data_IF_183038383224
#
_entry.id   IF_183038383224
#
_cell.length_a   1.000
_cell.length_b   1.000
_cell.length_c   1.000
_cell.angle_alpha   90.00
_cell.angle_beta   90.00
_cell.angle_gamma   90.00
#
_symmetry.space_group_name_H-M   'P 1'
#
loop_
_entity.id
_entity.type
_entity.pdbx_description
1 polymer ?
#
# COMPACT_ATOMS: atom_id res chain seq x y z
N UNK A 1 37.93 100.83 -28.19
CA UNK A 1 38.31 100.60 -26.69
C UNK A 1 40.00 99.84 -26.29
N UNK A 2 40.01 99.01 -25.20
CA UNK A 2 41.87 98.79 -25.71
C UNK A 2 41.78 97.13 -25.15
N UNK A 3 42.50 96.65 -25.66
CA UNK A 3 42.24 95.17 -25.77
C UNK A 3 42.16 94.75 -23.89
N UNK A 4 43.17 95.27 -22.98
CA UNK A 4 42.78 94.55 -21.72
C UNK A 4 41.84 95.17 -21.03
N UNK A 5 40.77 96.13 -21.89
CA UNK A 5 39.30 96.05 -21.29
C UNK A 5 38.01 95.16 -21.96
N UNK A 6 39.06 94.79 -23.10
CA UNK A 6 37.82 93.62 -23.86
C UNK A 6 37.87 92.36 -23.55
N UNK A 7 39.08 92.37 -22.83
CA UNK A 7 39.64 90.50 -22.53
C UNK A 7 38.75 90.72 -21.21
N UNK A 8 38.83 91.67 -19.78
CA UNK A 8 38.62 91.93 -18.54
C UNK A 8 37.09 91.97 -18.81
N UNK A 9 36.40 92.54 -19.81
CA UNK A 9 35.00 92.15 -20.14
C UNK A 9 34.33 91.24 -20.54
N UNK A 10 35.21 90.06 -21.56
CA UNK A 10 34.86 88.76 -21.74
C UNK A 10 35.07 88.26 -20.62
N UNK A 11 36.12 88.25 -19.69
CA UNK A 11 36.19 87.29 -18.48
C UNK A 11 35.43 87.07 -17.39
N UNK A 12 34.58 88.73 -17.65
CA UNK A 12 33.32 88.77 -16.44
C UNK A 12 32.54 88.14 -17.00
N UNK A 13 32.20 88.04 -18.77
CA UNK A 13 30.94 88.10 -18.96
C UNK A 13 30.99 86.05 -19.35
N UNK A 14 32.06 85.76 -19.22
CA UNK A 14 32.58 84.15 -18.79
C UNK A 14 32.05 83.51 -17.26
N UNK A 15 32.08 84.49 -16.84
CA UNK A 15 32.10 83.98 -14.96
C UNK A 15 30.40 83.24 -14.89
N UNK A 16 31.04 81.90 -14.29
CA UNK A 16 29.73 80.88 -14.95
C UNK A 16 30.51 79.33 -15.59
N UNK A 17 31.47 79.33 -16.43
CA UNK A 17 31.94 78.61 -17.02
C UNK A 17 33.55 78.15 -15.77
N UNK A 18 33.73 76.54 -16.16
CA UNK A 18 34.84 76.29 -15.30
C UNK A 18 36.37 77.44 -15.49
N UNK A 19 37.09 77.64 -14.48
CA UNK A 19 37.94 78.02 -14.75
C UNK A 19 39.25 78.25 -15.76
N UNK A 20 39.45 76.71 -15.96
CA UNK A 20 40.61 76.78 -16.71
C UNK A 20 39.77 76.59 -18.38
N UNK A 21 38.55 76.43 -18.60
CA UNK A 21 38.22 77.35 -19.69
C UNK A 21 37.89 78.62 -20.46
N UNK A 22 37.63 79.10 -18.88
CA UNK A 22 37.99 80.86 -18.85
C UNK A 22 39.45 81.05 -19.56
N UNK A 23 40.10 80.29 -18.87
CA UNK A 23 41.11 80.88 -19.03
C UNK A 23 41.61 80.43 -20.33
N UNK A 24 41.45 79.25 -20.80
CA UNK A 24 42.09 78.67 -22.31
C UNK A 24 41.16 79.75 -23.52
N UNK A 25 39.94 79.92 -23.59
CA UNK A 25 39.26 80.72 -24.01
C UNK A 25 39.84 82.17 -24.12
N UNK A 26 40.24 82.93 -23.04
CA UNK A 26 40.85 84.44 -23.26
C UNK A 26 42.62 84.18 -23.85
N UNK A 27 43.04 83.01 -23.37
CA UNK A 27 44.46 83.27 -24.46
C UNK A 27 44.22 83.20 -25.86
N UNK A 28 43.46 81.94 -26.17
CA UNK A 28 43.45 82.10 -27.69
C UNK A 28 42.93 82.77 -27.89
N UNK A 29 42.23 84.05 -27.63
CA UNK A 29 42.33 85.63 -27.84
C UNK A 29 42.37 87.02 -28.22
N UNK A 30 43.55 86.45 -26.43
CA UNK A 30 44.92 86.92 -26.54
C UNK A 30 46.18 87.04 -27.70
N UNK A 31 45.81 85.35 -27.99
CA UNK A 31 46.85 85.44 -28.99
C UNK A 31 46.73 85.96 -30.46
N UNK A 32 45.44 85.61 -30.66
CA UNK A 32 44.85 86.42 -31.96
C UNK A 32 44.92 87.63 -32.53
N UNK A 33 44.28 88.22 -30.99
CA UNK A 33 44.68 89.68 -31.02
C UNK A 33 46.14 90.36 -31.24
N UNK A 34 47.35 89.53 -30.35
CA UNK A 34 48.48 89.75 -30.54
C UNK A 34 48.85 89.56 -32.11
N UNK A 35 48.53 88.35 -32.92
CA UNK A 35 48.50 88.23 -34.28
C UNK A 35 48.20 89.35 -35.21
N UNK A 36 47.30 89.69 -35.18
CA UNK A 36 46.43 91.34 -35.75
C UNK A 36 47.24 92.34 -35.94
N UNK A 37 47.82 92.20 -34.22
CA UNK A 37 48.40 93.56 -34.43
C UNK A 37 49.57 93.56 -34.85
N UNK A 38 50.29 92.21 -34.69
CA UNK A 38 51.77 92.19 -35.43
C UNK A 38 51.64 92.25 -36.97
N UNK A 39 50.67 91.33 -37.42
CA UNK A 39 49.89 91.73 -38.68
C UNK A 39 49.90 93.55 -39.39
N UNK A 40 49.74 94.47 -38.29
CA UNK A 40 49.95 95.44 -38.31
C UNK A 40 48.83 96.76 -39.01
N UNK A 41 47.47 95.93 -38.19
CA UNK A 41 46.25 96.37 -38.01
C UNK A 41 46.08 96.80 -36.74
N UNK A 42 45.50 98.11 -36.56
CA UNK A 42 45.25 99.19 -35.62
C UNK A 42 44.49 98.09 -34.40
N UNK A 43 44.96 98.56 -33.35
CA UNK A 43 43.80 97.49 -31.87
C UNK A 43 42.47 97.61 -31.99
N UNK A 44 41.84 98.81 -32.39
CA UNK A 44 40.55 99.39 -32.59
C UNK A 44 39.89 98.71 -33.43
N UNK A 45 40.45 98.58 -34.89
CA UNK A 45 39.92 97.92 -35.73
C UNK A 45 39.41 96.12 -35.40
N UNK A 46 40.94 95.59 -34.57
CA UNK A 46 40.65 94.40 -34.67
C UNK A 46 39.58 94.26 -33.29
N UNK A 47 39.45 95.10 -32.30
CA UNK A 47 38.56 94.94 -31.59
C UNK A 47 36.97 95.24 -31.47
N UNK A 48 37.36 95.98 -32.85
CA UNK A 48 35.78 96.40 -33.39
C UNK A 48 35.32 95.51 -34.38
N UNK A 49 36.47 94.37 -35.05
CA UNK A 49 35.80 93.47 -35.55
C UNK A 49 35.21 92.21 -34.95
N UNK A 50 35.86 92.20 -33.52
CA UNK A 50 35.22 90.74 -33.02
C UNK A 50 33.69 91.52 -32.13
N UNK A 51 33.41 92.80 -31.96
CA UNK A 51 32.33 93.21 -31.26
C UNK A 51 32.08 93.27 -30.13
N UNK A 52 30.65 92.68 -29.64
CA UNK A 52 30.56 93.10 -28.01
C UNK A 52 31.14 92.03 -27.34
N UNK A 53 32.23 92.11 -26.12
CA UNK A 53 32.33 90.91 -25.62
C UNK A 53 31.05 90.13 -24.48
N UNK A 54 30.18 90.91 -24.69
CA UNK A 54 28.96 89.61 -23.48
C UNK A 54 28.24 89.17 -24.40
N UNK A 55 28.07 89.65 -25.86
CA UNK A 55 27.83 88.71 -26.88
C UNK A 55 28.21 87.50 -27.25
N UNK A 56 29.28 87.89 -27.51
CA UNK A 56 30.66 86.91 -27.77
C UNK A 56 30.49 85.67 -26.62
N UNK A 57 30.53 86.40 -25.22
CA UNK A 57 30.45 85.29 -24.18
C UNK A 57 29.20 84.49 -23.95
N UNK A 58 27.89 85.10 -24.16
CA UNK A 58 26.58 84.41 -24.40
C UNK A 58 26.75 82.82 -25.18
N UNK A 59 27.15 83.25 -26.34
CA UNK A 59 27.42 82.26 -27.90
C UNK A 59 28.61 81.22 -27.41
N UNK A 60 29.21 81.54 -26.85
CA UNK A 60 30.63 80.78 -26.66
C UNK A 60 29.72 80.00 -24.76
N UNK A 61 29.09 80.39 -24.01
CA UNK A 61 28.39 79.43 -23.41
C UNK A 61 27.51 78.76 -24.14
N UNK A 62 26.63 79.07 -24.85
CA UNK A 62 25.94 78.36 -25.18
C UNK A 62 26.56 77.02 -26.08
N UNK A 63 27.60 77.33 -26.87
CA UNK A 63 28.36 76.32 -27.72
C UNK A 63 28.91 75.09 -26.64
N UNK A 64 29.61 75.69 -24.89
CA UNK A 64 30.12 75.20 -24.49
C UNK A 64 29.12 74.09 -23.28
N UNK A 65 27.86 74.55 -23.56
CA UNK A 65 26.70 74.06 -22.98
C UNK A 65 26.14 72.97 -23.97
N UNK A 66 26.40 72.67 -24.91
CA UNK A 66 25.46 71.99 -26.34
C UNK A 66 26.81 70.71 -26.29
N UNK A 67 28.09 71.23 -26.32
CA UNK A 67 29.20 70.03 -25.93
C UNK A 67 29.39 69.31 -24.61
N UNK A 68 29.38 70.33 -23.53
CA UNK A 68 28.66 69.42 -22.44
C UNK A 68 27.45 68.51 -22.14
N UNK A 69 26.20 69.07 -23.03
CA UNK A 69 25.46 68.19 -22.96
C UNK A 69 25.84 66.64 -23.92
N UNK A 70 26.42 66.90 -24.82
CA UNK A 70 26.80 65.97 -25.85
C UNK A 70 27.67 64.62 -25.05
N UNK A 71 28.64 65.78 -24.44
CA UNK A 71 29.58 64.45 -23.60
C UNK A 71 28.85 63.98 -22.24
N UNK A 72 27.51 64.63 -21.92
CA UNK A 72 27.12 63.88 -20.32
C UNK A 72 26.48 62.49 -20.96
N UNK A 73 26.01 62.50 -21.89
CA UNK A 73 25.88 61.16 -22.98
C UNK A 73 26.07 59.92 -23.37
N UNK A 74 27.17 59.83 -22.04
CA UNK A 74 27.90 58.48 -22.33
C UNK A 74 27.14 57.10 -21.70
N UNK A 75 26.73 56.88 -23.40
CA UNK A 75 26.44 55.46 -23.26
C UNK A 75 27.36 54.40 -22.69
N UNK A 76 28.38 54.42 -21.98
CA UNK A 76 28.90 53.42 -21.66
C UNK A 76 28.47 53.68 -19.86
N UNK A 77 28.48 54.69 -19.04
CA UNK A 77 27.58 54.89 -18.11
C UNK A 77 26.08 54.21 -18.15
N UNK A 78 25.50 54.84 -19.48
CA UNK A 78 23.91 54.17 -19.13
C UNK A 78 24.18 52.69 -19.48
N UNK A 79 24.78 52.57 -20.14
CA UNK A 79 24.93 50.78 -20.29
C UNK A 79 24.87 50.26 -18.83
N UNK A 80 25.98 50.79 -18.14
CA UNK A 80 26.53 49.97 -16.82
C UNK A 80 25.04 49.91 -16.21
N UNK A 81 24.48 51.46 -15.93
CA UNK A 81 23.70 51.26 -14.94
C UNK A 81 22.09 50.74 -15.56
N UNK A 82 21.77 50.43 -16.38
CA UNK A 82 21.12 49.53 -17.28
C UNK A 82 21.32 48.09 -16.90
N UNK A 83 22.70 47.71 -17.14
CA UNK A 83 23.29 46.50 -16.58
C UNK A 83 22.62 46.49 -15.19
N UNK A 84 23.15 47.25 -14.65
CA UNK A 84 22.75 47.33 -13.16
C UNK A 84 21.13 46.73 -12.57
N UNK A 85 20.28 47.43 -13.20
CA UNK A 85 19.02 47.56 -13.08
C UNK A 85 18.58 46.10 -13.64
N UNK A 86 18.92 45.77 -15.16
CA UNK A 86 18.69 44.05 -15.34
C UNK A 86 19.47 43.21 -14.03
N UNK A 87 20.19 43.51 -13.76
CA UNK A 87 20.76 42.42 -12.49
C UNK A 87 20.04 42.39 -11.58
N UNK A 88 19.28 43.66 -10.93
CA UNK A 88 18.63 43.77 -9.95
C UNK A 88 17.12 42.78 -10.35
N UNK A 89 16.69 43.33 -11.38
CA UNK A 89 15.50 42.15 -12.04
C UNK A 89 16.22 40.90 -12.14
N UNK A 90 17.21 40.31 -12.95
CA UNK A 90 17.33 38.80 -13.11
C UNK A 90 17.40 38.59 -11.36
N UNK A 91 17.88 38.75 -10.71
CA UNK A 91 18.20 38.30 -9.32
C UNK A 91 17.21 38.03 -8.80
N UNK A 92 16.14 39.12 -8.60
CA UNK A 92 14.64 38.70 -8.70
C UNK A 92 13.93 37.70 -8.81
N UNK A 93 14.11 37.51 -10.20
CA UNK A 93 13.49 36.30 -11.01
C UNK A 93 13.99 35.34 -10.77
N UNK A 94 15.22 35.04 -10.43
CA UNK A 94 15.94 33.67 -9.56
C UNK A 94 15.63 33.49 -8.91
N UNK A 95 15.11 33.97 -7.72
CA UNK A 95 14.20 33.75 -6.39
C UNK A 95 12.88 33.91 -6.39
N UNK A 96 12.37 34.16 -7.63
CA UNK A 96 11.03 34.06 -7.53
C UNK A 96 10.70 32.87 -8.30
N UNK A 97 11.52 32.02 -8.98
CA UNK A 97 10.99 31.05 -9.79
C UNK A 97 10.98 29.78 -8.91
N UNK A 98 12.04 29.84 -7.92
CA UNK A 98 12.36 28.42 -6.69
C UNK A 98 10.96 28.65 -6.00
N UNK A 99 10.36 30.30 -5.29
CA UNK A 99 9.42 30.69 -4.41
C UNK A 99 7.53 30.35 -5.31
N UNK A 100 7.88 30.56 -6.95
CA UNK A 100 6.76 29.79 -7.75
C UNK A 100 6.78 28.57 -7.32
N UNK A 101 7.72 27.81 -8.10
CA UNK A 101 8.07 26.17 -7.88
C UNK A 101 6.95 25.65 -6.29
N UNK A 102 7.70 25.88 -5.49
CA UNK A 102 6.95 25.76 -3.91
C UNK A 102 5.60 25.77 -4.16
N UNK A 103 5.20 27.36 -4.57
CA UNK A 103 3.92 27.54 -4.29
C UNK A 103 3.12 26.57 -5.09
N UNK A 104 3.49 25.83 -6.15
CA UNK A 104 2.54 25.00 -7.49
C UNK A 104 2.97 23.62 -6.02
N UNK A 105 4.19 23.05 -5.77
CA UNK A 105 3.88 22.06 -5.13
C UNK A 105 3.17 21.76 -3.71
N UNK A 106 3.00 22.88 -3.11
CA UNK A 106 2.34 23.40 -1.69
C UNK A 106 0.55 22.94 -2.32
N UNK A 107 0.47 23.81 -3.55
CA UNK A 107 -0.79 23.51 -4.11
C UNK A 107 -1.39 21.71 -4.24
N UNK A 108 -0.65 21.46 -4.96
CA UNK A 108 -0.68 20.23 -5.46
C UNK A 108 -0.76 19.05 -4.46
N UNK A 109 0.38 19.46 -3.26
CA UNK A 109 0.19 19.05 -1.87
C UNK A 109 -1.13 18.72 -1.23
N UNK A 110 -1.85 20.00 -1.53
CA UNK A 110 -3.03 20.42 -0.89
C UNK A 110 -4.09 19.41 -1.57
N UNK A 111 -4.19 19.36 -2.66
CA UNK A 111 -4.85 18.94 -3.65
C UNK A 111 -4.61 17.43 -3.82
N UNK A 112 -4.18 16.84 -3.52
CA UNK A 112 -3.82 15.19 -3.12
C UNK A 112 -4.26 14.84 -1.78
N UNK A 113 -3.59 15.83 -0.78
CA UNK A 113 -4.02 15.44 0.73
C UNK A 113 -5.43 15.75 0.58
N UNK A 114 -6.05 16.45 0.04
CA UNK A 114 -8.26 16.72 0.81
C UNK A 114 -8.64 15.87 -0.40
N UNK A 115 -7.92 15.44 -1.43
CA UNK A 115 -8.57 14.19 -1.85
C UNK A 115 -8.57 12.90 -1.68
N UNK A 116 -7.61 12.79 -0.55
CA UNK A 116 -7.11 11.36 0.12
C UNK A 116 -8.05 11.10 1.46
N UNK A 117 -7.96 12.78 2.12
CA UNK A 117 -9.09 12.75 3.37
C UNK A 117 -10.57 12.70 2.76
N UNK A 118 -11.34 13.01 1.46
CA UNK A 118 -12.35 12.84 0.89
C UNK A 118 -12.65 11.45 0.66
N UNK A 119 -11.63 10.94 -0.18
CA UNK A 119 -11.75 9.36 -0.25
C UNK A 119 -12.04 8.49 1.02
N UNK A 120 -10.77 8.58 1.66
CA UNK A 120 -10.60 7.65 3.28
C UNK A 120 -12.02 8.29 3.90
N UNK A 121 -12.72 9.76 3.99
CA UNK A 121 -14.01 9.68 4.59
C UNK A 121 -15.37 8.74 4.04
N UNK A 122 -15.30 8.97 2.59
CA UNK A 122 -16.51 8.09 2.20
C UNK A 122 -16.29 6.70 1.83
N UNK A 123 -14.75 6.46 1.82
CA UNK A 123 -14.56 5.18 2.47
C UNK A 123 -14.96 4.23 3.97
N UNK A 124 -14.85 4.97 4.89
CA UNK A 124 -14.76 4.81 5.71
C UNK A 124 -16.51 4.76 6.08
N UNK A 125 -17.20 5.50 5.57
CA UNK A 125 -18.34 5.94 6.32
C UNK A 125 -19.46 4.90 4.93
N UNK A 126 -18.90 4.84 3.94
CA UNK A 126 -19.45 3.82 3.63
C UNK A 126 -19.40 2.33 3.43
N UNK A 127 -17.79 1.65 3.81
CA UNK A 127 -17.89 0.78 4.49
C UNK A 127 -18.34 0.51 6.33
N UNK A 128 -18.06 1.67 6.37
CA UNK A 128 -18.65 1.58 8.62
C UNK A 128 -19.81 1.49 8.44
N UNK A 129 -21.02 1.78 7.51
CA UNK A 129 -22.14 1.95 7.15
C UNK A 129 -22.63 0.41 7.29
N UNK A 130 -21.96 -0.51 5.91
CA UNK A 130 -22.03 -1.61 6.11
C UNK A 130 -22.09 -2.72 7.31
N UNK A 131 -20.78 -2.03 7.90
CA UNK A 131 -21.28 -2.39 9.29
C UNK A 131 -21.92 -2.50 10.17
N UNK A 132 -22.52 -1.28 10.25
CA UNK A 132 -23.64 -1.08 11.65
C UNK A 132 -24.66 -0.67 11.05
N UNK A 133 -25.25 -0.90 9.66
CA UNK A 133 -26.61 -1.05 9.20
C UNK A 133 -26.86 -2.22 8.10
N UNK A 134 -26.12 -2.69 7.52
CA UNK A 134 -26.43 -3.76 6.51
C UNK A 134 -26.67 -3.42 5.05
N UNK A 135 -26.58 -2.13 4.98
CA UNK A 135 -27.00 -2.12 3.14
C UNK A 135 -25.86 -2.70 2.52
N UNK A 136 -26.99 -3.06 1.60
CA UNK A 136 -26.42 -4.29 -0.05
C UNK A 136 -25.46 -3.56 -0.38
N UNK A 137 -24.44 -4.28 -0.33
CA UNK A 137 -23.04 -3.51 -1.35
C UNK A 137 -23.40 -2.98 -3.44
N UNK A 138 -23.24 -2.31 -3.60
CA UNK A 138 -23.56 -1.76 -5.22
C UNK A 138 -22.83 -3.14 -5.72
N UNK A 139 -22.93 -4.09 -5.68
CA UNK A 139 -22.13 -5.16 -6.65
C UNK A 139 -22.82 -6.48 -6.13
N UNK A 140 -23.82 -6.25 -6.35
CA UNK A 140 -24.47 -8.05 -6.22
C UNK A 140 -24.17 -8.40 -7.83
N UNK A 141 -23.22 -9.56 -7.48
CA UNK A 141 -23.56 -10.57 -8.62
C UNK A 141 -24.21 -11.90 -8.28
N UNK A 142 -25.14 -11.88 -9.50
CA UNK A 142 -26.58 -12.44 -8.97
C UNK A 142 -25.74 -13.65 -9.34
N UNK A 143 -25.77 -14.31 -7.72
CA UNK A 143 -25.52 -15.74 -7.85
C UNK A 143 -26.83 -16.88 -8.32
N UNK A 144 -27.21 -17.29 -9.17
CA UNK A 144 -28.37 -17.75 -9.82
C UNK A 144 -28.45 -19.18 -10.03
N UNK A 145 -28.65 -19.71 -8.45
CA UNK A 145 -28.61 -21.37 -8.51
C UNK A 145 -30.00 -21.28 -9.03
N UNK A 146 -30.39 -21.73 -10.17
CA UNK A 146 -31.32 -23.07 -10.51
C UNK A 146 -30.91 -24.09 -10.07
N UNK A 147 -31.45 -24.22 -8.99
CA UNK A 147 -31.91 -26.22 -8.47
C UNK A 147 -33.72 -26.58 -9.00
N UNK A 148 -33.19 -27.13 -10.48
CA UNK A 148 -34.57 -28.04 -10.54
C UNK A 148 -33.79 -29.22 -10.44
N UNK A 149 -34.65 -29.94 -9.78
CA UNK A 149 -33.96 -31.18 -8.81
C UNK A 149 -35.23 -31.86 -8.11
N UNK A 150 -36.47 -32.52 -8.62
CA UNK A 150 -37.40 -33.48 -8.12
C UNK A 150 -37.00 -34.24 -7.05
N UNK A 151 -37.65 -34.71 -6.05
CA UNK A 151 -37.70 -35.48 -5.03
C UNK A 151 -36.07 -36.12 -4.26
N UNK A 152 -36.27 -36.02 -3.14
CA UNK A 152 -36.04 -37.30 -2.26
C UNK A 152 -35.32 -36.65 -0.83
N UNK A 153 -35.93 -35.71 -0.12
CA UNK A 153 -35.42 -35.43 1.22
C UNK A 153 -36.26 -36.28 2.02
N UNK A 154 -36.84 -37.42 2.03
CA UNK A 154 -37.54 -38.40 2.73
C UNK A 154 -37.30 -39.71 2.81
N UNK A 155 -36.13 -39.83 2.06
CA UNK A 155 -35.39 -41.32 2.82
C UNK A 155 -33.99 -41.22 3.39
N UNK A 156 -33.74 -39.71 3.60
CA UNK A 156 -32.22 -39.46 4.53
C UNK A 156 -32.28 -39.94 5.91
N UNK A 157 -33.48 -39.31 6.39
CA UNK A 157 -34.01 -39.47 7.64
C UNK A 157 -33.72 -40.94 8.43
N UNK A 158 -34.71 -41.55 7.36
CA UNK A 158 -35.07 -43.28 7.54
C UNK A 158 -33.53 -43.70 7.44
N UNK A 159 -32.91 -43.38 6.41
CA UNK A 159 -31.00 -44.09 6.06
C UNK A 159 -30.50 -43.71 7.28
N UNK A 160 -30.49 -42.44 7.54
CA UNK A 160 -29.95 -42.40 9.02
C UNK A 160 -30.28 -43.15 10.20
N UNK A 161 -31.48 -42.76 10.36
CA UNK A 161 -32.51 -44.07 10.99
C UNK A 161 -32.03 -45.19 11.49
N UNK A 162 -31.73 -45.82 10.02
CA UNK A 162 -31.08 -47.45 9.59
C UNK A 162 -29.60 -46.97 10.46
N UNK A 163 -28.62 -46.65 9.52
CA UNK A 163 -27.34 -45.87 9.66
C UNK A 163 -26.83 -46.34 11.45
N UNK A 164 -27.52 -45.11 12.14
CA UNK A 164 -27.67 -45.31 13.79
C UNK A 164 -27.81 -46.69 14.28
N UNK A 165 -28.94 -47.44 14.12
CA UNK A 165 -29.42 -49.17 14.15
C UNK A 165 -28.14 -50.14 14.15
N UNK A 166 -27.32 -49.76 12.83
CA UNK A 166 -26.18 -50.40 12.60
C UNK A 166 -24.80 -49.73 13.13
N UNK A 167 -24.78 -48.76 13.62
CA UNK A 167 -23.79 -49.11 14.38
C UNK A 167 -23.96 -49.35 16.23
N UNK A 168 -25.26 -49.92 16.32
CA UNK A 168 -25.50 -50.67 17.69
C UNK A 168 -25.20 -52.10 17.63
N UNK A 169 -25.24 -52.66 15.90
CA UNK A 169 -24.54 -53.97 15.54
C UNK A 169 -22.77 -54.21 15.70
N UNK A 170 -22.26 -53.27 15.96
CA UNK A 170 -20.57 -53.64 16.57
C UNK A 170 -20.50 -54.18 18.24
N UNK A 171 -22.11 -55.19 17.96
CA UNK A 171 -21.91 -55.76 19.54
C UNK A 171 -20.76 -56.94 19.45
N UNK A 172 -20.13 -57.17 19.00
CA UNK A 172 -19.33 -58.21 18.94
C UNK A 172 -17.86 -57.83 19.43
N UNK A 173 -17.49 -56.83 18.52
CA UNK A 173 -15.94 -55.96 19.19
C UNK A 173 -16.19 -54.40 19.87
N UNK A 174 -15.42 -54.43 21.12
CA UNK A 174 -15.32 -53.13 21.66
C UNK A 174 -13.74 -53.24 22.03
N UNK A 175 -13.77 -51.82 22.02
CA UNK A 175 -12.34 -51.16 22.53
C UNK A 175 -12.24 -50.48 23.85
N UNK A 176 -12.03 -50.92 24.93
CA UNK A 176 -11.90 -50.67 26.46
C UNK A 176 -10.54 -50.83 26.43
N UNK A 177 -10.36 -49.36 26.71
CA UNK A 177 -8.76 -48.80 27.57
C UNK A 177 -7.87 -49.43 26.48
N UNK A 178 -6.81 -50.00 26.65
CA UNK A 178 -5.87 -50.54 25.88
C UNK A 178 -6.18 -52.36 25.23
N UNK A 179 -7.27 -52.46 25.58
CA UNK A 179 -7.77 -53.68 24.87
C UNK A 179 -8.43 -54.18 24.32
N UNK A 180 -8.66 -55.03 23.24
CA UNK A 180 -9.61 -55.49 22.36
C UNK A 180 -10.33 -56.14 23.19
N UNK A 181 -11.67 -55.88 23.44
CA UNK A 181 -12.51 -57.03 23.80
C UNK A 181 -13.47 -57.88 22.68
N UNK A 182 -13.45 -59.25 22.34
CA UNK A 182 -14.61 -59.99 21.90
C UNK A 182 -15.27 -60.77 22.37
N UNK A 183 -16.54 -60.79 21.50
CA UNK A 183 -17.96 -61.10 22.22
C UNK A 183 -18.64 -61.80 20.77
N UNK A 184 -17.76 -63.04 20.17
CA UNK A 184 -18.12 -63.71 18.80
C UNK A 184 -19.74 -64.32 19.23
N UNK A 185 -20.33 -63.87 18.16
CA UNK A 185 -21.54 -64.89 18.50
C UNK A 185 -21.69 -66.18 17.40
N UNK A 186 -22.95 -66.83 17.56
CA UNK A 186 -22.76 -68.10 16.50
C UNK A 186 -22.43 -68.22 15.40
N UNK A 187 -21.70 -68.70 14.56
CA UNK A 187 -21.10 -69.27 13.47
C UNK A 187 -19.67 -67.82 13.24
N UNK A 188 -19.98 -66.83 13.58
CA UNK A 188 -18.89 -65.93 13.41
C UNK A 188 -17.10 -66.44 13.39
N UNK A 189 -16.38 -65.50 12.59
CA UNK A 189 -14.99 -66.00 12.58
C UNK A 189 -14.03 -64.60 12.89
N UNK A 190 -13.36 -64.81 13.91
CA UNK A 190 -12.20 -63.20 14.41
C UNK A 190 -10.64 -63.84 14.22
N UNK A 191 -9.79 -63.11 13.15
CA UNK A 191 -8.46 -63.27 12.81
C UNK A 191 -7.81 -62.33 13.28
N UNK A 192 -6.71 -62.91 14.08
CA UNK A 192 -6.06 -61.98 14.71
C UNK A 192 -5.00 -61.76 13.89
N UNK A 193 -3.58 -61.11 13.38
CA UNK A 193 -2.36 -61.51 13.34
C UNK A 193 -2.11 -59.93 14.45
N UNK A 194 -0.51 -61.36 15.32
CA UNK A 194 -0.18 -60.55 16.00
C UNK A 194 1.49 -60.40 15.88
N UNK A 195 2.59 -59.37 16.55
CA UNK A 195 3.76 -59.86 16.41
C UNK A 195 4.39 -60.99 16.49
N UNK A 196 3.73 -61.91 17.09
CA UNK A 196 4.61 -63.54 17.79
C UNK A 196 3.77 -64.09 16.87
N UNK A 197 2.75 -64.51 16.09
CA UNK A 197 1.55 -65.10 15.60
C UNK A 197 0.30 -64.64 15.16
N UNK A 198 -0.43 -65.80 14.50
CA UNK A 198 -1.63 -65.48 14.13
C UNK A 198 -2.28 -66.63 14.95
N UNK A 199 -3.91 -65.97 15.55
CA UNK A 199 -4.87 -66.47 16.56
C UNK A 199 -6.41 -66.30 15.33
N UNK A 200 -6.80 -67.12 15.34
CA UNK A 200 -7.93 -67.98 14.64
C UNK A 200 -8.83 -68.18 16.14
N UNK A 201 -10.35 -66.98 16.02
CA UNK A 201 -11.23 -67.80 17.08
C UNK A 201 -12.25 -68.05 16.49
N UNK A 202 -12.89 -69.08 15.64
CA UNK A 202 -14.26 -70.15 15.20
C UNK A 202 -15.30 -69.85 16.31
N UNK A 203 -16.25 -69.53 16.39
CA UNK A 203 -17.41 -69.59 16.76
C UNK A 203 -18.60 -71.15 16.31
N UNK A 204 -18.95 -72.25 16.99
CA UNK A 204 -19.13 -72.97 16.40
C UNK A 204 -20.12 -73.91 17.64
N UNK A 205 -21.44 -73.99 17.09
CA UNK A 205 -22.80 -74.16 17.97
C UNK A 205 -22.42 -74.01 19.47
N UNK A 206 -21.91 -71.93 19.44
CA UNK A 206 -21.98 -71.08 20.73
C UNK A 206 -20.59 -71.99 21.83
N UNK A 207 -19.57 -72.25 20.93
CA UNK A 207 -18.19 -72.81 21.48
C UNK A 207 -17.36 -72.32 20.57
N UNK A 208 -16.28 -71.28 21.45
CA UNK A 208 -15.42 -70.72 20.69
C UNK A 208 -14.47 -71.45 20.64
N UNK A 209 -13.97 -72.06 19.17
CA UNK A 209 -12.61 -73.02 18.96
C UNK A 209 -11.54 -72.07 18.46
N UNK A 210 -10.37 -72.06 19.56
CA UNK A 210 -9.23 -71.34 19.29
C UNK A 210 -8.14 -71.97 18.50
N UNK A 211 -7.85 -71.34 17.75
CA UNK A 211 -7.02 -71.81 16.51
C UNK A 211 -5.17 -70.69 17.00
N UNK A 212 -4.12 -71.52 17.38
CA UNK A 212 -3.28 -70.27 17.34
C UNK A 212 -1.43 -71.00 16.22
N UNK A 213 -1.04 -70.17 15.70
CA UNK A 213 -0.19 -70.74 14.91
C UNK A 213 0.51 -69.31 15.25
N UNK A 214 2.15 -70.10 16.33
CA UNK A 214 2.87 -69.19 16.86
C UNK A 214 3.55 -69.28 18.15
N UNK A 215 4.29 -69.31 18.66
CA UNK A 215 5.22 -69.61 20.12
C UNK A 215 4.43 -68.44 21.09
N UNK A 216 3.63 -68.92 22.07
CA UNK A 216 4.08 -68.06 23.25
C UNK A 216 2.67 -66.74 22.29
N UNK A 217 1.92 -67.02 21.61
CA UNK A 217 0.69 -66.42 21.20
C UNK A 217 -0.52 -66.11 21.99
N UNK A 218 -0.57 -67.30 22.67
CA UNK A 218 -2.15 -67.39 23.73
C UNK A 218 -1.62 -66.53 24.77
N UNK A 219 -0.65 -66.32 24.82
CA UNK A 219 0.00 -65.75 26.33
C UNK A 219 -0.48 -63.60 25.99
N UNK A 220 -1.19 -63.70 25.16
CA UNK A 220 -1.54 -62.38 24.97
C UNK A 220 -3.12 -61.97 24.82
N UNK A 221 -3.56 -63.39 24.88
CA UNK A 221 -5.15 -63.81 24.59
C UNK A 221 -5.95 -64.11 25.98
N UNK A 222 -6.42 -63.22 26.62
CA UNK A 222 -6.94 -63.30 27.88
C UNK A 222 -8.66 -63.90 27.94
N UNK A 223 -8.99 -64.93 28.20
CA UNK A 223 -10.65 -65.12 28.60
C UNK A 223 -10.84 -65.61 29.69
N UNK A 224 -11.59 -64.10 29.87
CA UNK A 224 -13.12 -63.91 30.51
C UNK A 224 -13.86 -65.25 31.03
N UNK A 225 -14.65 -65.00 32.23
CA UNK A 225 -15.08 -65.94 32.85
C UNK A 225 -16.82 -66.41 31.71
N UNK A 226 -16.92 -64.79 31.15
CA UNK A 226 -18.27 -64.54 30.62
C UNK A 226 -18.09 -65.59 28.93
N UNK A 227 -16.88 -66.03 28.97
CA UNK A 227 -17.15 -66.44 27.40
C UNK A 227 -16.07 -65.41 26.48
N UNK A 228 -16.13 -64.20 26.67
CA UNK A 228 -15.54 -62.94 25.76
C UNK A 228 -13.33 -63.03 25.95
N UNK A 229 -13.44 -62.84 24.99
CA UNK A 229 -11.98 -62.91 24.33
C UNK A 229 -11.21 -61.25 24.88
N UNK A 230 -10.24 -61.04 25.33
CA UNK A 230 -9.52 -59.97 25.19
C UNK A 230 -7.90 -60.20 24.88
N UNK A 231 -7.62 -58.62 24.15
CA UNK A 231 -6.17 -58.92 23.52
C UNK A 231 -5.85 -57.43 23.52
N UNK A 232 -4.78 -57.33 24.04
CA UNK A 232 -3.88 -56.15 24.26
C UNK A 232 -4.09 -55.06 22.56
N UNK A 233 -4.72 -54.54 22.67
CA UNK A 233 -4.46 -53.58 21.32
C UNK A 233 -3.18 -52.96 20.62
N UNK A 234 -1.89 -53.00 21.03
CA UNK A 234 -0.70 -53.39 21.38
C UNK A 234 0.07 -54.11 20.44
N UNK A 235 -0.86 -55.39 20.78
CA UNK A 235 -0.12 -56.53 20.53
C UNK A 235 -0.91 -57.45 18.85
N UNK A 236 -1.66 -56.36 18.49
CA UNK A 236 -2.97 -56.51 17.40
C UNK A 236 -2.30 -55.88 16.15
N UNK A 237 -1.28 -56.45 15.00
CA UNK A 237 -0.85 -56.28 13.59
C UNK A 237 -2.41 -55.84 13.01
N UNK A 238 -3.06 -56.93 12.73
CA UNK A 238 -4.46 -56.39 12.15
C UNK A 238 -5.56 -57.14 12.67
N UNK A 239 -6.55 -57.01 12.69
CA UNK A 239 -7.60 -57.61 13.21
C UNK A 239 -8.90 -57.65 11.98
N UNK A 240 -9.58 -59.45 11.64
CA UNK A 240 -10.47 -59.46 11.12
C UNK A 240 -11.64 -60.19 11.66
N UNK A 241 -12.83 -59.23 11.99
CA UNK A 241 -13.95 -60.27 12.42
C UNK A 241 -14.79 -60.80 10.90
N UNK A 242 -15.05 -61.40 10.48
CA UNK A 242 -16.19 -61.86 9.74
C UNK A 242 -17.63 -62.54 10.32
N UNK A 243 -18.59 -61.82 10.15
CA UNK A 243 -20.17 -62.41 10.99
C UNK A 243 -20.11 -63.93 9.19
N UNK A 244 -21.65 -64.22 9.88
CA UNK A 244 -22.50 -65.23 9.61
C UNK A 244 -23.03 -64.21 7.98
N UNK A 245 -23.07 -63.67 8.09
CA UNK A 245 -24.00 -62.57 7.19
C UNK A 245 -22.91 -62.12 5.70
N UNK A 246 -21.51 -62.79 6.22
CA UNK A 246 -20.78 -62.06 5.33
C UNK A 246 -20.12 -60.67 5.55
N UNK A 247 -20.80 -60.19 6.29
CA UNK A 247 -20.55 -58.50 7.20
C UNK A 247 -19.10 -58.76 7.46
N UNK A 248 -17.98 -57.17 7.64
CA UNK A 248 -16.80 -57.74 7.95
C UNK A 248 -16.30 -56.20 8.39
N UNK A 249 -15.44 -56.77 9.63
CA UNK A 249 -14.94 -55.42 10.22
C UNK A 249 -13.32 -55.76 10.49
N UNK A 250 -12.65 -55.17 9.82
CA UNK A 250 -11.26 -54.66 9.66
C UNK A 250 -10.50 -53.81 10.67
N UNK A 251 -9.62 -53.99 11.41
CA UNK A 251 -8.57 -53.05 12.59
C UNK A 251 -7.45 -53.21 11.37
N UNK A 252 -6.58 -52.34 11.40
CA UNK A 252 -5.23 -52.26 11.31
C UNK A 252 -4.84 -51.73 11.76
N UNK A 253 -3.29 -52.04 12.18
CA UNK A 253 -2.61 -50.69 12.90
C UNK A 253 -1.88 -49.75 12.05
N UNK A 254 -1.99 -48.20 12.32
CA UNK A 254 -1.90 -47.40 11.23
C UNK A 254 -0.34 -46.70 11.65
N UNK A 255 -0.08 -45.92 11.05
CA UNK A 255 1.19 -45.18 11.59
C UNK A 255 1.12 -44.39 12.69
N UNK A 256 1.85 -44.10 13.49
CA UNK A 256 1.50 -43.30 15.19
C UNK A 256 0.23 -43.63 15.54
N UNK A 257 0.64 -44.83 15.82
CA UNK A 257 -0.48 -45.69 16.79
C UNK A 257 -2.01 -45.42 16.56
N UNK A 258 -2.43 -44.80 15.43
CA UNK A 258 -3.68 -44.91 14.72
C UNK A 258 -4.06 -46.13 14.75
N UNK A 259 -5.50 -46.31 14.65
CA UNK A 259 -6.11 -47.55 14.48
C UNK A 259 -7.22 -47.22 12.97
N UNK A 260 -6.84 -47.99 11.74
CA UNK A 260 -7.66 -47.52 11.10
C UNK A 260 -8.90 -48.94 10.66
N UNK A 261 -9.71 -48.27 11.12
CA UNK A 261 -11.26 -49.37 11.06
C UNK A 261 -11.64 -49.29 9.63
N UNK A 262 -12.13 -50.63 9.10
CA UNK A 262 -12.70 -50.47 7.73
C UNK A 262 -13.88 -51.59 8.10
N UNK A 263 -15.52 -51.04 8.11
CA UNK A 263 -16.28 -52.11 8.20
C UNK A 263 -17.28 -52.32 6.85
N UNK A 264 -16.94 -53.28 6.17
CA UNK A 264 -17.74 -53.97 5.22
C UNK A 264 -18.82 -54.53 5.21
N UNK A 265 -19.50 -54.35 4.37
CA UNK A 265 -21.03 -54.93 4.17
C UNK A 265 -20.62 -55.83 2.71
N UNK A 266 -20.36 -56.96 3.38
CA UNK A 266 -19.85 -57.93 1.89
C UNK A 266 -21.34 -58.36 0.83
N UNK A 267 -22.36 -57.95 1.05
CA UNK A 267 -23.37 -58.07 0.43
C UNK A 267 -24.15 -56.65 -0.37
N UNK A 268 -23.91 -55.41 -0.04
CA UNK A 268 -23.76 -54.32 0.09
C UNK A 268 -23.02 -53.74 -1.29
N UNK A 269 -23.32 -52.88 -2.59
CA UNK A 269 -22.89 -52.75 -3.37
C UNK A 269 -21.65 -52.40 -3.50
N UNK A 270 -20.10 -52.93 -2.62
CA UNK A 270 -18.85 -52.73 -2.16
C UNK A 270 -18.91 -51.19 -1.37
N UNK A 271 -19.75 -51.46 -0.35
CA UNK A 271 -20.26 -49.88 0.57
C UNK A 271 -19.32 -50.45 1.63
N UNK A 272 -18.42 -49.70 2.19
CA UNK A 272 -17.79 -49.49 3.49
C UNK A 272 -17.71 -48.31 4.05
N UNK A 273 -17.53 -48.11 5.25
CA UNK A 273 -17.30 -46.99 6.00
C UNK A 273 -15.66 -47.07 6.75
N UNK A 274 -15.21 -46.60 6.33
CA UNK A 274 -13.33 -46.76 7.03
C UNK A 274 -13.46 -45.27 7.65
N UNK A 275 -12.84 -45.39 8.94
CA UNK A 275 -12.31 -44.32 9.68
C UNK A 275 -10.93 -44.43 10.76
N UNK A 276 -10.20 -43.05 10.59
CA UNK A 276 -8.97 -43.30 11.02
C UNK A 276 -9.35 -42.63 12.84
N UNK A 277 -8.59 -43.62 13.62
CA UNK A 277 -8.51 -43.26 14.97
C UNK A 277 -7.23 -43.06 16.29
N UNK A 278 -7.00 -42.13 16.23
CA UNK A 278 -6.03 -41.73 17.28
C UNK A 278 -5.22 -42.31 18.08
N UNK A 279 -4.61 -42.49 19.15
CA UNK A 279 -4.32 -43.60 20.10
C UNK A 279 -5.16 -42.92 21.65
N UNK A 280 -6.04 -41.98 21.40
CA UNK A 280 -6.47 -41.51 22.25
C UNK A 280 -8.43 -41.93 22.20
N UNK A 281 -8.59 -42.30 21.10
CA UNK A 281 -10.03 -42.28 20.68
C UNK A 281 -10.95 -41.44 19.44
N UNK A 282 -10.09 -40.80 19.11
CA UNK A 282 -10.65 -39.05 18.49
C UNK A 282 -10.13 -39.69 17.30
N UNK A 283 -11.69 -40.02 16.53
CA UNK A 283 -11.45 -40.06 15.17
C UNK A 283 -10.84 -38.86 14.38
N UNK A 284 -9.88 -39.04 13.05
CA UNK A 284 -9.39 -37.98 12.22
C UNK A 284 -9.92 -37.74 11.20
N UNK A 285 -10.28 -39.16 10.29
CA UNK A 285 -10.58 -39.01 9.21
C UNK A 285 -12.04 -40.07 9.22
N UNK A 286 -13.25 -39.61 8.10
CA UNK A 286 -13.73 -40.54 7.95
C UNK A 286 -14.66 -40.40 6.39
N UNK A 287 -14.42 -41.88 6.08
CA UNK A 287 -14.88 -42.08 4.75
C UNK A 287 -16.12 -43.08 4.84
N UNK A 288 -17.17 -42.56 3.75
CA UNK A 288 -18.26 -43.56 3.27
C UNK A 288 -17.95 -44.09 2.23
N UNK A 289 -17.93 -44.81 1.63
CA UNK A 289 -18.12 -45.11 0.28
C UNK A 289 -18.91 -46.25 -0.41
N UNK A 290 -19.74 -45.89 -1.42
CA UNK A 290 -21.00 -46.60 -2.08
C UNK A 290 -21.26 -46.55 -3.23
N UNK A 291 -20.39 -47.27 -3.85
CA UNK A 291 -20.20 -47.80 -5.73
C UNK A 291 -19.60 -46.34 -5.91
N UNK A 292 -20.42 -46.01 -6.63
CA UNK A 292 -19.48 -44.58 -7.22
C UNK A 292 -19.84 -43.25 -6.08
N UNK A 293 -20.51 -43.32 -5.22
CA UNK A 293 -20.83 -42.48 -4.48
C UNK A 293 -19.58 -42.44 -3.12
N UNK A 294 -19.06 -41.24 -2.59
CA UNK A 294 -18.22 -41.12 -1.34
C UNK A 294 -18.45 -39.83 -0.78
N UNK A 295 -18.43 -39.91 0.37
CA UNK A 295 -18.00 -39.05 1.50
C UNK A 295 -16.97 -38.73 2.54
N UNK A 296 -16.18 -38.05 2.11
CA UNK A 296 -14.95 -38.31 2.94
C UNK A 296 -14.57 -36.95 4.00
N UNK A 297 -14.74 -36.89 5.05
CA UNK A 297 -14.36 -35.87 6.42
C UNK A 297 -13.07 -36.26 6.88
N UNK A 298 -12.10 -34.90 6.41
CA UNK A 298 -10.86 -34.59 7.03
C UNK A 298 -10.82 -33.88 8.24
N UNK A 299 -10.77 -33.44 9.05
CA UNK A 299 -11.30 -33.08 10.51
C UNK A 299 -10.19 -31.55 10.03
N UNK A 300 -9.11 -31.85 9.58
CA UNK A 300 -7.82 -30.66 9.23
C UNK A 300 -8.09 -30.33 7.39
N UNK A 301 -8.55 -31.32 6.58
CA UNK A 301 -8.37 -30.54 5.45
C UNK A 301 -10.00 -30.15 4.77
N UNK A 302 -11.45 -30.57 5.82
CA UNK A 302 -12.57 -30.60 5.31
C UNK A 302 -13.13 -31.64 4.51
N UNK A 303 -14.15 -31.40 4.03
CA UNK A 303 -15.06 -32.12 3.94
C UNK A 303 -15.48 -32.51 2.25
N UNK A 304 -15.50 -33.78 1.75
CA UNK A 304 -15.64 -34.18 0.41
C UNK A 304 -16.96 -34.77 0.16
N UNK A 305 -17.73 -34.53 -0.91
CA UNK A 305 -18.83 -35.51 -1.08
C UNK A 305 -18.77 -35.75 -2.60
N UNK A 306 -18.95 -37.08 -3.13
CA UNK A 306 -18.57 -36.98 -4.72
C UNK A 306 -20.20 -37.99 -5.06
N UNK A 307 -20.64 -38.03 -6.09
CA UNK A 307 -21.66 -38.44 -6.69
C UNK A 307 -21.36 -38.67 -8.31
N UNK A 308 -20.58 -39.85 -8.66
CA UNK A 308 -20.48 -40.23 -10.00
C UNK A 308 -19.45 -39.09 -10.54
N UNK A 309 -19.76 -38.08 -11.35
CA UNK A 309 -19.29 -37.20 -11.83
C UNK A 309 -19.42 -36.01 -11.22
N UNK A 310 -20.40 -35.60 -10.18
CA UNK A 310 -20.14 -34.64 -9.45
C UNK A 310 -19.81 -34.93 -8.57
N UNK A 311 -19.40 -33.64 -7.73
CA UNK A 311 -18.83 -33.35 -6.23
C UNK A 311 -19.05 -31.92 -5.58
N UNK A 312 -18.67 -32.59 -4.15
CA UNK A 312 -19.01 -30.83 -3.69
C UNK A 312 -17.94 -31.07 -2.44
N UNK A 313 -16.86 -29.88 -2.30
CA UNK A 313 -15.46 -30.13 -1.80
C UNK A 313 -15.67 -29.08 -0.87
N UNK A 314 -15.56 -29.30 0.55
CA UNK A 314 -15.71 -27.90 1.65
C UNK A 314 -13.56 -28.09 2.01
N UNK A 315 -12.93 -26.81 1.04
CA UNK A 315 -11.47 -26.75 1.89
C UNK A 315 -11.70 -25.73 2.58
N UNK A 316 -11.21 -26.24 4.23
CA UNK A 316 -11.07 -25.41 5.33
C UNK A 316 -10.30 -24.48 4.91
N UNK A 317 -9.09 -24.46 4.00
CA UNK A 317 -8.54 -23.19 3.71
C UNK A 317 -9.08 -22.33 2.59
N UNK A 318 -9.38 -23.21 1.81
CA UNK A 318 -9.41 -22.94 0.22
C UNK A 318 -10.79 -22.20 -0.09
N UNK A 319 -11.82 -22.75 0.34
CA UNK A 319 -12.99 -22.53 -0.16
C UNK A 319 -13.96 -23.38 -0.66
N UNK A 320 -15.34 -23.22 -0.98
CA UNK A 320 -16.23 -24.40 -1.35
C UNK A 320 -15.79 -24.46 -2.99
N UNK A 321 -16.13 -25.51 -3.39
CA UNK A 321 -16.01 -26.14 -4.70
C UNK A 321 -17.06 -26.88 -5.29
N UNK A 322 -18.35 -26.53 -6.47
CA UNK A 322 -19.43 -27.43 -6.54
C UNK A 322 -18.82 -27.90 -8.04
N UNK A 323 -18.69 -29.10 -8.45
CA UNK A 323 -18.48 -29.92 -9.69
C UNK A 323 -19.76 -30.42 -9.99
N UNK A 324 -20.46 -30.58 -11.54
CA UNK A 324 -21.19 -31.12 -11.67
C UNK A 324 -20.92 -31.26 -13.37
N UNK A 325 -20.35 -32.72 -13.65
CA UNK A 325 -19.92 -33.19 -14.87
C UNK A 325 -18.60 -31.80 -15.54
N UNK A 326 -19.50 -30.94 -15.98
CA UNK A 326 -18.61 -30.23 -16.99
C UNK A 326 -18.80 -28.53 -17.07
N UNK A 327 -19.28 -28.63 -15.40
CA UNK A 327 -19.63 -27.05 -14.68
C UNK A 327 -18.77 -27.14 -13.40
N UNK A 328 -18.09 -25.71 -13.13
CA UNK A 328 -17.35 -26.08 -11.62
C UNK A 328 -17.91 -24.59 -11.45
N UNK A 329 -18.64 -24.73 -10.20
CA UNK A 329 -18.32 -23.33 -9.18
C UNK A 329 -17.21 -23.10 -8.02
N UNK A 330 -16.41 -22.46 -8.07
CA UNK A 330 -15.52 -22.06 -7.30
C UNK A 330 -15.76 -21.17 -6.46
N UNK A 331 -16.13 -21.42 -5.23
CA UNK A 331 -16.14 -19.61 -4.22
C UNK A 331 -14.69 -20.11 -3.16
N UNK A 332 -13.81 -19.21 -3.51
CA UNK A 332 -12.90 -18.68 -2.99
C UNK A 332 -12.79 -17.78 -1.79
N UNK A 333 -11.84 -18.10 -1.22
CA UNK A 333 -11.67 -16.90 -0.29
C UNK A 333 -12.42 -16.81 1.34
N UNK A 334 -13.04 -18.20 1.66
CA UNK A 334 -13.26 -17.96 3.48
C UNK A 334 -12.54 -18.08 4.54
N UNK A 335 -11.47 -17.08 4.43
CA UNK A 335 -10.45 -16.74 5.21
C UNK A 335 -10.86 -15.63 6.07
N UNK A 336 -11.38 -15.63 7.55
CA UNK A 336 -11.65 -14.76 8.31
C UNK A 336 -11.38 -13.35 8.19
N UNK A 337 -10.77 -12.99 7.44
CA UNK A 337 -10.52 -11.22 6.80
C UNK A 337 -11.67 -11.14 5.46
N UNK A 338 -12.75 -10.81 6.17
CA UNK A 338 -13.86 -10.10 4.80
C UNK A 338 -12.95 -8.92 4.20
N UNK A 339 -12.95 -9.17 2.40
CA UNK A 339 -12.98 -8.24 1.42
C UNK A 339 -12.80 -7.06 2.18
N UNK A 340 -14.55 -6.66 2.89
CA UNK A 340 -14.74 -5.25 3.46
C UNK A 340 -13.78 -5.16 4.76
N UNK A 341 -13.24 -6.07 5.98
CA UNK A 341 -12.19 -5.85 6.50
C UNK A 341 -11.14 -5.17 6.16
N UNK A 342 -10.21 -5.88 5.25
CA UNK A 342 -9.08 -5.13 4.56
C UNK A 342 -9.70 -3.99 4.09
N UNK A 343 -10.80 -3.53 3.03
CA UNK A 343 -11.03 -2.45 2.84
C UNK A 343 -11.15 -1.42 3.65
N UNK A 344 -11.53 -1.39 4.95
CA UNK A 344 -11.72 -1.00 6.10
C UNK A 344 -10.58 -0.14 6.71
N UNK A 345 -9.68 -1.25 7.09
CA UNK A 345 -8.20 -0.90 7.35
C UNK A 345 -7.58 -0.02 6.22
N UNK A 346 -7.71 0.02 4.94
CA UNK A 346 -7.33 1.03 3.76
C UNK A 346 -7.61 2.27 3.85
N UNK A 347 -9.58 2.35 4.09
CA UNK A 347 -9.71 3.63 4.33
C UNK A 347 -9.89 4.27 5.30
N UNK A 348 -9.08 3.51 6.78
CA UNK A 348 -8.46 4.49 7.94
C UNK A 348 -7.48 5.01 7.23
N UNK A 349 -6.47 3.99 6.93
CA UNK A 349 -4.96 4.31 6.81
C UNK A 349 -4.63 5.18 5.63
N UNK A 350 -5.61 5.18 4.86
CA UNK A 350 -6.34 6.80 3.90
C UNK A 350 -6.28 7.84 4.46
N UNK A 351 -7.52 8.05 4.96
CA UNK A 351 -8.13 9.19 6.34
C UNK A 351 -6.82 9.50 6.87
N UNK A 352 -6.01 8.89 7.88
CA UNK A 352 -5.25 9.37 8.60
C UNK A 352 -4.02 10.14 7.78
N UNK A 353 -3.22 9.46 6.76
CA UNK A 353 -2.52 9.74 5.60
C UNK A 353 -2.50 11.31 5.07
N UNK A 354 -3.95 11.38 4.35
CA UNK A 354 -4.77 12.76 4.15
C UNK A 354 -4.61 13.92 5.27
N UNK A 355 -5.21 13.49 6.51
CA UNK A 355 -5.36 14.42 7.70
C UNK A 355 -4.03 14.98 7.93
N UNK A 356 -2.87 13.62 8.26
CA UNK A 356 -1.26 14.54 8.48
C UNK A 356 -0.72 15.40 7.08
N UNK A 357 -1.21 14.59 6.19
CA UNK A 357 -0.60 15.19 5.08
C UNK A 357 -1.41 16.78 5.00
N UNK A 358 -2.30 17.30 5.39
CA UNK A 358 -2.99 18.56 5.32
C UNK A 358 -2.32 19.02 6.84
N UNK A 359 -2.21 18.42 7.75
CA UNK A 359 -1.81 19.16 8.98
C UNK A 359 -0.29 19.73 8.28
N UNK A 360 0.20 19.27 7.57
CA UNK A 360 1.82 19.03 7.37
C UNK A 360 1.68 20.46 6.27
N UNK A 361 0.75 20.28 5.08
CA UNK A 361 0.58 21.02 4.56
C UNK A 361 0.27 22.87 5.05
N UNK A 362 -0.59 22.95 6.15
CA UNK A 362 -0.84 24.19 7.04
C UNK A 362 0.33 24.44 7.88
N UNK A 363 0.91 22.95 8.34
CA UNK A 363 2.19 24.23 8.99
C UNK A 363 3.33 24.39 7.99
N UNK A 364 3.50 24.27 6.53
CA UNK A 364 4.79 24.70 5.74
C UNK A 364 3.77 25.93 5.89
N UNK A 365 2.84 26.09 5.60
CA UNK A 365 1.98 27.35 4.68
C UNK A 365 2.14 28.35 6.01
N UNK A 366 1.88 28.11 7.25
CA UNK A 366 2.87 28.76 8.46
C UNK A 366 3.85 29.40 8.85
N UNK A 367 4.46 28.53 8.38
CA UNK A 367 6.34 28.32 8.40
C UNK A 367 6.53 29.46 7.48
N UNK A 368 5.98 29.42 6.07
CA UNK A 368 6.20 30.48 5.15
C UNK A 368 6.08 31.95 5.52
N UNK A 369 4.44 31.82 6.01
CA UNK A 369 4.18 33.59 6.71
C UNK A 369 4.98 33.48 7.83
N UNK A 370 5.46 33.02 8.83
CA UNK A 370 6.56 33.70 9.69
C UNK A 370 8.23 33.70 9.47
N UNK A 371 8.75 32.68 7.74
CA UNK A 371 9.50 33.73 7.66
C UNK A 371 9.51 34.98 6.46
N UNK A 372 8.52 35.40 6.03
CA UNK A 372 8.28 36.21 4.80
C UNK A 372 8.09 37.32 5.83
N UNK A 373 7.39 37.24 7.47
CA UNK A 373 6.71 38.45 8.11
C UNK A 373 8.25 38.89 8.72
N UNK A 374 8.98 37.89 9.25
CA UNK A 374 10.73 38.28 9.24
C UNK A 374 11.17 38.95 8.08
N UNK A 375 11.28 38.35 7.26
CA UNK A 375 11.95 39.18 6.10
C UNK A 375 11.49 40.63 5.47
N UNK A 376 10.13 40.43 5.72
CA UNK A 376 9.66 42.22 5.77
C UNK A 376 9.93 43.33 7.18
N UNK A 377 10.20 42.77 8.08
CA UNK A 377 10.24 43.56 9.39
C UNK A 377 12.00 43.46 9.19
N UNK A 378 12.94 42.58 8.98
CA UNK A 378 14.40 43.23 8.04
C UNK A 378 14.09 44.24 7.58
N UNK A 379 13.62 43.98 6.00
CA UNK A 379 14.20 45.30 4.88
C UNK A 379 12.72 46.42 6.18
N UNK A 380 12.25 46.35 6.66
CA UNK A 380 11.76 47.77 7.19
C UNK A 380 12.90 48.32 8.14
N UNK A 381 13.19 47.81 8.87
CA UNK A 381 14.16 48.10 9.93
C UNK A 381 15.25 48.54 9.41
N UNK A 382 15.87 47.93 8.47
CA UNK A 382 17.26 48.14 7.09
C UNK A 382 16.75 50.08 6.79
N UNK A 383 15.75 50.14 5.80
CA UNK A 383 15.19 51.36 5.54
C UNK A 383 15.16 52.50 6.46
N UNK A 384 14.56 51.93 7.63
CA UNK A 384 14.54 53.11 8.55
C UNK A 384 15.84 53.35 9.20
N UNK A 385 16.93 52.37 9.63
CA UNK A 385 17.99 53.12 9.61
C UNK A 385 18.84 53.69 9.06
N UNK A 386 18.86 53.28 7.59
CA UNK A 386 19.35 54.55 6.46
C UNK A 386 18.67 56.00 6.29
N UNK A 387 17.50 56.28 6.61
CA UNK A 387 16.37 57.30 7.20
C UNK A 387 17.16 58.11 8.19
N UNK A 388 17.53 57.62 9.63
CA UNK A 388 17.67 58.20 10.76
C UNK A 388 19.24 58.38 10.46
N UNK A 389 20.26 57.30 9.53
CA UNK A 389 21.51 57.86 9.60
C UNK A 389 21.73 59.15 8.43
N UNK A 390 20.79 59.30 7.69
CA UNK A 390 20.58 60.68 7.00
C UNK A 390 20.40 61.95 7.58
N UNK A 391 19.09 62.05 8.81
CA UNK A 391 19.25 63.18 9.59
C UNK A 391 20.22 63.27 10.10
N UNK A 392 21.35 62.78 10.66
CA UNK A 392 22.21 63.15 11.74
C UNK A 392 23.30 63.74 10.58
N UNK A 393 23.66 63.68 9.21
CA UNK A 393 24.28 64.18 8.54
C UNK A 393 23.95 65.67 7.71
N UNK A 394 22.59 66.03 7.94
CA UNK A 394 22.17 67.07 7.64
C UNK A 394 22.12 68.02 8.86
#
# INVERSE_FOLDING_TARGET
>A
MKQEAFIQQLRQALEGLPKHAVDEIVADYREYIGDALAAGRSEEDVIAALGDPAKLARELKAQASYRQWQQSRSFGNLAHVIVSIAGLGLRNVLLLVPFMLYLVVLTVGYAISSALTIAGLVAVVGLGSHYMFGWPALDSTPINVTTQGHRQSKNVAEAAGDALSAQSDIKDVKVVGDRLVLKLRDGSKASILTHSGTIVIKNEDGQNKVVALGSGVLDSLTKTDDGTYSIRTADVVVFKLKDDDDNSVSIVHGSNNSFIWDIRDDNADNGHVRFEQDAQGTPKNVTLDSGDESVSIDGANGLSVKSGDDSVVINGASGLSVNSGNQSVHIGGLKGATLAGIGFIYAVALLIGGVLGLSLCIWLTRATWRALARYVHRQIDAITARLDGREQQA
#
